data_IF_928437102256
#
_entry.id   IF_928437102256
#
_cell.length_a   1.000
_cell.length_b   1.000
_cell.length_c   1.000
_cell.angle_alpha   90.00
_cell.angle_beta   90.00
_cell.angle_gamma   90.00
#
_symmetry.space_group_name_H-M   'P 1'
#
loop_
_entity.id
_entity.type
_entity.pdbx_description
1 polymer ?
#
# COMPACT_ATOMS: atom_id res chain seq x y z
N UNK A 1 -26.37 87.79 37.29
CA UNK A 1 -24.98 87.04 38.03
C UNK A 1 -25.78 86.17 38.79
N UNK A 2 -24.67 85.00 38.68
CA UNK A 2 -24.90 83.61 39.04
C UNK A 2 -24.28 83.45 40.62
N UNK A 3 -24.79 83.22 41.87
CA UNK A 3 -24.12 83.81 42.87
C UNK A 3 -22.97 82.60 42.92
N UNK A 4 -22.02 83.43 44.31
CA UNK A 4 -20.66 82.55 44.30
C UNK A 4 -21.27 80.77 44.86
N UNK A 5 -22.10 80.69 45.75
CA UNK A 5 -22.94 79.45 46.09
C UNK A 5 -23.21 78.64 44.63
N UNK A 6 -23.92 79.33 43.77
CA UNK A 6 -24.48 78.31 42.32
C UNK A 6 -22.78 77.92 42.10
N UNK A 7 -21.94 78.88 41.80
CA UNK A 7 -20.51 78.26 41.05
C UNK A 7 -19.85 77.21 41.91
N UNK A 8 -20.13 77.12 43.46
CA UNK A 8 -19.22 76.72 44.12
C UNK A 8 -20.23 75.26 43.94
N UNK A 9 -21.61 74.99 44.17
CA UNK A 9 -22.02 73.40 43.89
C UNK A 9 -21.81 73.15 42.41
N UNK A 10 -21.75 73.68 41.67
CA UNK A 10 -21.30 73.56 39.60
C UNK A 10 -20.26 72.72 39.95
N UNK A 11 -18.90 73.48 40.62
CA UNK A 11 -17.76 73.07 40.78
C UNK A 11 -17.45 71.67 41.55
N UNK A 12 -18.27 71.08 42.97
CA UNK A 12 -18.39 70.45 43.45
C UNK A 12 -18.85 69.35 42.82
N UNK A 13 -20.04 69.25 41.65
CA UNK A 13 -21.03 68.48 40.55
C UNK A 13 -19.77 67.89 39.67
N UNK A 14 -18.91 69.06 38.98
CA UNK A 14 -17.69 68.50 38.21
C UNK A 14 -16.83 67.97 39.01
N UNK A 15 -16.29 68.03 39.98
CA UNK A 15 -15.33 67.14 40.77
C UNK A 15 -15.57 66.00 41.06
N UNK A 16 -17.05 65.07 41.57
CA UNK A 16 -17.84 64.62 41.65
C UNK A 16 -17.74 63.56 40.36
N UNK A 17 -18.12 64.46 39.49
CA UNK A 17 -18.32 63.40 38.09
C UNK A 17 -16.55 63.17 37.39
N UNK A 18 -15.70 63.95 37.63
CA UNK A 18 -14.45 63.70 36.95
C UNK A 18 -13.61 62.29 38.03
N UNK A 19 -14.06 62.70 39.13
CA UNK A 19 -13.65 61.15 40.06
C UNK A 19 -14.24 60.17 39.83
N UNK A 20 -15.45 60.50 39.69
CA UNK A 20 -16.69 59.01 38.83
C UNK A 20 -15.74 58.47 37.74
N UNK A 21 -15.78 59.24 36.83
CA UNK A 21 -15.21 58.95 35.48
C UNK A 21 -13.74 58.15 35.50
N UNK A 22 -13.25 59.12 36.01
CA UNK A 22 -11.92 58.13 36.68
C UNK A 22 -11.41 57.25 37.40
N UNK A 23 -12.75 56.88 38.55
CA UNK A 23 -12.67 55.61 39.12
C UNK A 23 -13.21 54.72 37.40
N UNK A 24 -14.08 54.58 37.35
CA UNK A 24 -14.71 53.78 35.89
C UNK A 24 -13.31 53.60 35.05
N UNK A 25 -12.60 54.88 34.73
CA UNK A 25 -11.28 54.56 33.67
C UNK A 25 -10.42 53.63 34.36
N UNK A 26 -10.10 53.88 35.81
CA UNK A 26 -8.97 52.68 36.24
C UNK A 26 -9.52 51.56 36.21
N UNK A 27 -10.88 50.92 37.03
CA UNK A 27 -11.37 49.29 36.67
C UNK A 27 -11.58 49.36 35.21
N UNK A 28 -12.26 50.04 34.12
CA UNK A 28 -12.00 49.32 32.87
C UNK A 28 -10.61 49.19 32.13
N UNK A 29 -9.55 49.88 32.51
CA UNK A 29 -8.04 49.89 32.38
C UNK A 29 -7.81 48.67 32.81
N UNK A 30 -7.97 48.14 34.44
CA UNK A 30 -7.79 46.82 34.55
C UNK A 30 -8.15 45.54 34.27
N UNK A 31 -9.59 45.65 33.55
CA UNK A 31 -10.63 44.82 33.23
C UNK A 31 -10.15 44.50 31.70
N UNK A 32 -9.65 45.45 31.17
CA UNK A 32 -9.11 45.41 29.45
C UNK A 32 -7.82 44.73 29.53
N UNK A 33 -7.03 45.14 30.92
CA UNK A 33 -5.65 44.62 30.89
C UNK A 33 -5.43 42.94 31.49
N UNK A 34 -6.50 42.41 31.96
CA UNK A 34 -6.62 41.34 32.63
C UNK A 34 -7.23 40.44 31.13
N UNK A 35 -8.37 40.71 30.03
CA UNK A 35 -9.10 40.22 29.13
C UNK A 35 -7.76 39.78 27.61
N UNK A 36 -7.10 41.16 27.63
CA UNK A 36 -6.00 40.80 27.01
C UNK A 36 -4.85 39.61 27.01
N UNK A 37 -4.60 39.65 28.46
CA UNK A 37 -3.45 38.94 29.16
C UNK A 37 -4.47 37.29 28.90
N UNK A 38 -5.50 36.83 29.38
CA UNK A 38 -6.23 36.10 28.81
C UNK A 38 -6.10 35.74 27.37
N UNK A 39 -6.60 36.45 26.68
CA UNK A 39 -6.53 36.30 25.00
C UNK A 39 -5.53 36.29 24.87
N UNK A 40 -3.99 36.64 25.26
CA UNK A 40 -2.66 36.11 24.72
C UNK A 40 -2.78 34.80 25.70
N UNK A 41 -2.67 34.15 26.52
CA UNK A 41 -2.67 32.98 27.02
C UNK A 41 -3.20 31.78 26.26
N UNK A 42 -4.43 32.38 25.97
CA UNK A 42 -5.32 31.78 24.75
C UNK A 42 -4.92 31.15 23.38
N UNK A 43 -4.49 32.22 22.95
CA UNK A 43 -3.57 32.22 22.06
C UNK A 43 -2.59 31.12 21.81
N UNK A 44 -1.82 31.28 22.94
CA UNK A 44 -0.44 30.58 22.95
C UNK A 44 -0.97 29.15 23.18
N UNK A 45 -1.75 28.49 23.70
CA UNK A 45 -2.12 27.42 24.24
C UNK A 45 -2.80 26.39 22.58
N UNK A 46 -3.41 28.06 21.89
CA UNK A 46 -4.29 27.19 20.47
C UNK A 46 -3.07 27.13 19.46
N UNK A 47 -2.24 27.99 19.54
CA UNK A 47 -0.86 27.62 18.95
C UNK A 47 -0.24 26.34 19.19
N UNK A 48 0.21 26.23 20.14
CA UNK A 48 0.47 24.73 20.72
C UNK A 48 -0.26 23.60 20.15
N UNK A 49 -1.69 23.56 20.60
CA UNK A 49 -2.47 22.82 19.90
C UNK A 49 -2.56 22.12 18.85
N UNK A 50 -2.44 24.02 17.89
CA UNK A 50 -2.61 23.63 16.16
C UNK A 50 -1.14 22.99 15.70
N UNK A 51 -0.05 22.97 16.16
CA UNK A 51 1.17 22.72 15.95
C UNK A 51 1.37 21.43 16.27
N UNK A 52 0.95 20.87 17.33
CA UNK A 52 1.03 19.44 18.10
C UNK A 52 0.35 18.31 17.52
N UNK A 53 -1.24 19.38 16.67
CA UNK A 53 -1.82 17.82 15.78
C UNK A 53 -1.58 18.50 14.32
N UNK A 54 -0.92 19.80 13.76
CA UNK A 54 -0.11 19.59 12.94
C UNK A 54 1.11 18.26 13.13
N UNK A 55 1.98 18.12 13.77
CA UNK A 55 2.66 17.01 13.97
C UNK A 55 2.61 15.39 13.82
N UNK A 56 1.28 15.18 14.57
CA UNK A 56 0.54 14.34 14.67
C UNK A 56 0.21 13.84 13.23
N UNK A 57 -0.14 14.81 12.23
CA UNK A 57 -0.48 14.88 10.99
C UNK A 57 0.35 14.55 9.67
N UNK A 58 1.40 15.21 9.93
CA UNK A 58 2.81 14.57 9.20
C UNK A 58 3.01 13.14 9.80
N UNK A 59 3.05 12.79 11.06
CA UNK A 59 3.54 11.62 11.29
C UNK A 59 2.42 10.40 11.07
N UNK A 60 1.93 10.89 10.82
CA UNK A 60 0.21 10.21 9.98
C UNK A 60 0.95 10.04 8.70
N UNK A 61 0.70 10.86 7.97
CA UNK A 61 1.15 10.80 6.39
C UNK A 61 2.48 10.00 6.16
N UNK A 62 3.71 10.29 7.18
CA UNK A 62 5.18 9.55 6.72
C UNK A 62 4.58 7.74 7.17
N UNK A 63 3.46 7.61 7.85
CA UNK A 63 3.27 6.22 8.27
C UNK A 63 2.45 5.72 6.97
N UNK A 64 1.64 6.62 6.31
CA UNK A 64 0.78 6.41 4.94
C UNK A 64 2.08 6.01 3.67
N UNK A 65 2.77 6.72 4.05
CA UNK A 65 3.99 6.55 2.29
C UNK A 65 4.27 5.53 2.87
N UNK A 66 5.25 5.10 4.18
CA UNK A 66 5.58 4.00 4.47
C UNK A 66 5.09 2.73 4.12
N UNK A 67 3.83 2.76 4.83
CA UNK A 67 2.95 1.18 4.02
C UNK A 67 2.56 1.21 2.67
N UNK A 68 2.14 2.26 2.31
CA UNK A 68 2.20 2.19 0.39
C UNK A 68 3.80 1.93 -0.15
N UNK A 69 4.91 2.45 0.01
CA UNK A 69 5.86 1.80 -0.24
C UNK A 69 5.95 0.15 0.37
N UNK A 70 5.84 -0.12 1.28
CA UNK A 70 5.65 -1.80 1.82
C UNK A 70 5.16 -2.60 1.00
N UNK A 71 3.58 -2.16 0.63
CA UNK A 71 3.01 -2.77 -0.51
C UNK A 71 3.40 -2.84 -1.62
N UNK A 72 3.95 -1.66 -1.75
CA UNK A 72 4.49 -1.78 -3.76
C UNK A 72 5.56 -2.53 -3.63
N UNK A 73 6.70 -2.92 -2.49
CA UNK A 73 7.48 -3.65 -2.69
C UNK A 73 6.84 -5.12 -2.60
N UNK A 74 5.96 -5.38 -1.70
CA UNK A 74 4.96 -6.83 -1.91
C UNK A 74 4.39 -7.38 -2.60
N UNK A 75 3.57 -6.32 -3.51
CA UNK A 75 3.35 -6.53 -4.63
C UNK A 75 4.68 -6.83 -6.08
N UNK A 76 5.74 -5.88 -6.37
CA UNK A 76 6.76 -6.57 -7.09
C UNK A 76 7.08 -7.71 -6.55
N UNK A 77 7.45 -8.10 -5.07
CA UNK A 77 7.72 -9.67 -4.22
C UNK A 77 6.77 -10.68 -5.26
N UNK A 78 5.14 -10.68 -4.93
CA UNK A 78 4.24 -11.41 -5.69
C UNK A 78 4.48 -11.48 -7.00
N UNK A 79 4.70 -10.79 -8.23
CA UNK A 79 5.10 -10.60 -9.78
C UNK A 79 6.22 -11.52 -9.77
N UNK A 80 7.02 -11.54 -9.03
CA UNK A 80 8.51 -12.16 -9.02
C UNK A 80 8.17 -13.60 -8.84
N UNK A 81 7.46 -13.83 -7.49
CA UNK A 81 6.98 -15.66 -7.64
C UNK A 81 6.19 -15.83 -8.69
N UNK A 82 5.04 -15.21 -9.18
CA UNK A 82 4.15 -15.66 -10.38
C UNK A 82 5.20 -15.77 -11.56
N UNK A 83 6.46 -14.98 -12.14
CA UNK A 83 7.34 -15.08 -13.05
C UNK A 83 8.17 -16.70 -12.75
N UNK A 84 8.41 -17.02 -11.16
CA UNK A 84 8.91 -17.90 -11.26
C UNK A 84 8.32 -19.40 -11.48
N UNK A 85 7.36 -18.99 -10.84
CA UNK A 85 6.06 -20.15 -11.13
C UNK A 85 5.65 -20.58 -12.19
N UNK A 86 6.14 -19.50 -13.10
CA UNK A 86 5.79 -19.45 -14.80
C UNK A 86 6.74 -20.63 -15.30
N UNK A 87 7.94 -19.90 -15.21
CA UNK A 87 9.25 -20.35 -15.84
C UNK A 87 8.78 -22.23 -15.35
N UNK A 88 8.59 -22.53 -14.15
CA UNK A 88 8.56 -23.97 -13.46
C UNK A 88 7.53 -24.72 -14.51
N UNK A 89 6.18 -23.83 -14.75
CA UNK A 89 5.19 -24.41 -15.37
C UNK A 89 5.70 -25.10 -16.82
N UNK A 90 6.57 -23.64 -17.23
CA UNK A 90 6.89 -24.00 -18.72
C UNK A 90 7.79 -25.35 -18.95
N UNK A 91 8.82 -25.60 -18.24
CA UNK A 91 9.50 -26.80 -17.87
C UNK A 91 8.86 -27.73 -17.90
N UNK A 92 7.86 -27.97 -16.80
CA UNK A 92 7.15 -29.07 -16.25
C UNK A 92 6.22 -29.33 -17.69
N UNK A 93 5.69 -28.53 -18.33
CA UNK A 93 4.95 -28.55 -19.67
C UNK A 93 5.27 -29.52 -21.18
N UNK A 94 6.97 -28.69 -21.18
CA UNK A 94 8.12 -29.52 -21.89
C UNK A 94 8.14 -30.56 -21.86
N UNK A 95 8.37 -30.89 -20.62
CA UNK A 95 8.85 -32.60 -19.87
C UNK A 95 7.44 -33.40 -20.15
N UNK A 96 6.35 -32.45 -19.38
CA UNK A 96 5.00 -33.66 -20.15
C UNK A 96 4.74 -34.19 -21.25
N UNK A 97 5.16 -33.14 -22.46
CA UNK A 97 5.07 -33.02 -23.46
C UNK A 97 6.45 -34.33 -24.02
N UNK A 98 7.49 -34.19 -23.60
CA UNK A 98 8.54 -35.24 -24.32
C UNK A 98 7.93 -36.71 -23.72
N UNK A 99 7.13 -36.70 -22.68
CA UNK A 99 6.98 -38.00 -22.01
C UNK A 99 5.72 -38.71 -22.92
N UNK A 100 4.92 -37.94 -23.03
CA UNK A 100 3.79 -38.03 -24.02
C UNK A 100 4.24 -38.41 -25.34
N UNK A 101 5.35 -37.42 -26.34
CA UNK A 101 5.89 -38.66 -27.28
C UNK A 101 6.73 -39.53 -27.39
N UNK A 102 6.79 -40.16 -25.87
CA UNK A 102 8.13 -41.42 -25.66
C UNK A 102 6.66 -42.55 -25.83
N UNK A 103 5.30 -42.29 -24.71
CA UNK A 103 4.51 -43.10 -24.97
C UNK A 103 4.00 -43.62 -26.17
N UNK A 104 3.75 -42.43 -27.25
CA UNK A 104 3.33 -42.81 -29.19
C UNK A 104 3.87 -43.64 -29.43
N UNK A 105 5.45 -43.50 -28.69
CA UNK A 105 6.39 -44.41 -29.82
C UNK A 105 6.42 -46.02 -28.57
N UNK A 106 6.09 -45.91 -27.95
CA UNK A 106 5.87 -47.26 -26.86
C UNK A 106 4.38 -48.08 -27.79
N UNK A 107 3.57 -46.85 -27.39
CA UNK A 107 2.25 -47.39 -27.87
C UNK A 107 2.32 -47.91 -29.48
N UNK A 108 3.11 -47.62 -30.58
CA UNK A 108 3.10 -47.95 -31.78
C UNK A 108 4.19 -48.95 -31.35
N UNK A 109 5.20 -49.11 -30.67
CA UNK A 109 6.18 -50.34 -30.75
C UNK A 109 4.93 -51.90 -30.13
N UNK A 110 4.27 -51.83 -28.88
CA UNK A 110 3.04 -52.79 -28.69
C UNK A 110 2.49 -53.07 -29.23
N UNK A 111 1.59 -51.97 -30.02
CA UNK A 111 0.69 -52.45 -31.37
C UNK A 111 1.25 -52.93 -32.24
N UNK A 112 2.50 -53.56 -33.13
CA UNK A 112 3.16 -53.74 -33.84
C UNK A 112 3.63 -55.27 -33.19
N UNK A 113 3.95 -55.62 -32.21
CA UNK A 113 4.62 -56.51 -31.24
C UNK A 113 2.88 -57.52 -31.36
N UNK A 114 1.82 -56.46 -31.00
CA UNK A 114 0.68 -57.27 -30.33
C UNK A 114 0.02 -57.92 -31.99
N UNK A 115 0.13 -56.97 -32.99
CA UNK A 115 0.51 -57.72 -34.68
C UNK A 115 0.77 -58.70 -35.07
N UNK A 116 2.33 -58.67 -34.65
CA UNK A 116 3.30 -59.80 -34.80
C UNK A 116 3.04 -61.55 -34.22
N UNK A 117 2.17 -61.23 -32.38
CA UNK A 117 1.52 -62.31 -31.79
C UNK A 117 -0.04 -62.67 -32.19
N UNK A 118 -0.51 -61.81 -33.16
CA UNK A 118 -1.93 -62.53 -33.44
C UNK A 118 -1.87 -63.22 -34.74
N UNK A 119 -0.67 -63.24 -35.53
CA UNK A 119 -0.69 -63.55 -36.84
C UNK A 119 0.02 -65.30 -36.43
N UNK A 120 -0.96 -66.20 -36.32
CA UNK A 120 -0.33 -67.72 -36.34
C UNK A 120 0.11 -67.88 -37.41
N UNK A 121 0.58 -67.02 -38.12
CA UNK A 121 0.65 -67.81 -39.70
C UNK A 121 1.99 -66.64 -40.22
N UNK A 122 2.90 -67.39 -40.98
CA UNK A 122 4.24 -66.54 -41.34
C UNK A 122 4.26 -65.76 -42.45
N UNK A 123 3.36 -66.00 -43.33
CA UNK A 123 2.91 -65.22 -44.14
C UNK A 123 2.19 -63.86 -44.03
N UNK A 124 1.00 -63.54 -43.16
CA UNK A 124 0.69 -62.51 -42.60
C UNK A 124 1.67 -61.62 -42.18
N UNK A 125 2.72 -61.82 -40.89
CA UNK A 125 3.70 -61.41 -40.59
C UNK A 125 4.82 -60.70 -40.80
N UNK A 126 4.81 -61.44 -42.43
CA UNK A 126 6.09 -60.37 -43.68
C UNK A 126 5.13 -59.49 -44.06
N UNK A 127 4.03 -59.53 -44.12
CA UNK A 127 2.83 -58.28 -44.48
C UNK A 127 2.83 -57.19 -43.64
N UNK A 128 2.74 -57.07 -42.32
CA UNK A 128 2.74 -56.14 -41.15
C UNK A 128 4.05 -55.84 -41.05
N UNK A 129 5.61 -56.54 -41.66
CA UNK A 129 6.84 -55.96 -41.59
C UNK A 129 7.43 -54.92 -43.14
N UNK A 130 6.87 -55.43 -44.16
CA UNK A 130 6.77 -54.90 -44.81
C UNK A 130 5.44 -53.37 -45.07
N UNK A 131 5.08 -53.44 -44.44
CA UNK A 131 3.79 -52.53 -44.05
C UNK A 131 4.81 -51.07 -43.36
N UNK A 132 5.36 -51.30 -42.05
CA UNK A 132 5.97 -50.75 -41.03
C UNK A 132 7.67 -50.02 -42.07
N UNK A 133 8.12 -51.15 -42.64
CA UNK A 133 9.39 -50.74 -43.36
C UNK A 133 8.89 -49.54 -44.73
N UNK A 134 7.80 -49.52 -44.96
CA UNK A 134 7.18 -48.65 -46.30
C UNK A 134 6.62 -47.23 -45.65
N UNK A 135 6.02 -47.34 -43.80
CA UNK A 135 5.61 -46.38 -43.17
C UNK A 135 7.22 -45.38 -42.80
N UNK A 136 8.12 -46.50 -42.45
CA UNK A 136 9.46 -45.54 -42.28
C UNK A 136 10.21 -44.65 -43.40
N UNK A 137 9.93 -45.29 -44.64
CA UNK A 137 10.30 -44.76 -45.53
C UNK A 137 9.89 -43.50 -46.07
N UNK A 138 8.31 -43.44 -45.48
CA UNK A 138 7.31 -42.69 -45.86
C UNK A 138 7.79 -40.92 -44.09
N UNK A 139 8.12 -41.73 -43.03
CA UNK A 139 8.94 -40.59 -42.70
C UNK A 139 10.54 -40.02 -42.41
N UNK A 140 11.00 -41.08 -43.61
CA UNK A 140 12.18 -40.12 -43.92
C UNK A 140 11.90 -39.12 -44.93
N UNK A 141 11.00 -39.55 -45.97
CA UNK A 141 10.08 -38.03 -47.04
C UNK A 141 9.92 -37.53 -46.04
N UNK A 142 9.01 -37.58 -44.85
CA UNK A 142 8.27 -36.60 -44.45
C UNK A 142 7.98 -36.70 -42.78
N UNK A 143 9.50 -36.09 -42.17
CA UNK A 143 9.40 -36.51 -40.93
C UNK A 143 8.58 -35.48 -40.30
N UNK A 144 7.41 -36.41 -38.89
CA UNK A 144 6.62 -35.28 -38.24
C UNK A 144 7.45 -34.29 -37.37
N UNK A 145 6.47 -33.38 -37.50
CA UNK A 145 7.06 -31.32 -37.16
C UNK A 145 7.71 -32.00 -35.68
N UNK A 146 8.93 -32.00 -35.53
CA UNK A 146 8.89 -31.53 -33.87
C UNK A 146 8.55 -30.21 -33.26
N UNK A 147 8.23 -30.28 -32.07
CA UNK A 147 7.56 -29.42 -31.50
C UNK A 147 8.59 -28.31 -31.55
N UNK A 148 8.91 -26.86 -31.72
CA UNK A 148 10.45 -26.33 -31.15
C UNK A 148 9.66 -25.67 -29.57
N UNK A 149 10.69 -25.45 -29.29
CA UNK A 149 10.98 -25.13 -27.63
C UNK A 149 11.23 -23.57 -27.84
N UNK A 150 9.98 -23.22 -26.98
CA UNK A 150 9.57 -22.09 -26.70
C UNK A 150 10.55 -21.50 -25.80
N UNK A 151 11.44 -20.28 -25.64
CA UNK A 151 12.38 -20.10 -24.53
C UNK A 151 11.18 -19.50 -23.25
N UNK A 152 11.78 -20.16 -22.23
CA UNK A 152 10.96 -20.29 -20.97
C UNK A 152 11.44 -19.36 -20.90
N UNK A 153 10.13 -18.36 -19.09
CA UNK A 153 10.50 -17.39 -18.37
C UNK A 153 11.68 -16.95 -18.06
N UNK A 154 12.35 -15.91 -17.88
CA UNK A 154 13.60 -15.63 -17.05
C UNK A 154 13.30 -15.75 -15.61
N UNK A 155 14.22 -16.37 -14.66
CA UNK A 155 14.14 -16.50 -13.15
C UNK A 155 14.20 -14.71 -12.65
N UNK A 156 13.36 -14.57 -11.49
CA UNK A 156 13.95 -13.01 -10.83
C UNK A 156 14.05 -13.64 -9.28
N UNK A 157 15.17 -12.50 -9.00
CA UNK A 157 15.22 -12.78 -7.81
C UNK A 157 14.12 -11.90 -6.80
N UNK A 158 13.37 -12.32 -5.54
CA UNK A 158 12.22 -11.92 -5.20
C UNK A 158 13.05 -9.97 -4.11
N UNK A 159 12.63 -9.15 -4.65
CA UNK A 159 13.01 -7.66 -3.57
C UNK A 159 12.74 -7.99 -2.10
N UNK A 160 13.64 -7.23 -1.57
CA UNK A 160 13.85 -7.54 -0.05
C UNK A 160 12.68 -6.87 0.48
N UNK A 161 11.71 -6.88 1.08
CA UNK A 161 10.68 -6.68 2.14
C UNK A 161 11.12 -6.42 3.16
N UNK A 162 10.92 -4.52 3.77
CA UNK A 162 11.23 -4.41 4.61
C UNK A 162 10.40 -4.22 6.12
N UNK A 163 10.77 -5.29 7.05
CA UNK A 163 9.86 -5.12 8.55
C UNK A 163 9.66 -3.80 8.50
N UNK A 164 8.11 -4.11 9.10
CA UNK A 164 7.23 -2.29 9.25
C UNK A 164 7.23 -2.35 10.57
N UNK A 165 7.54 -1.12 11.49
CA UNK A 165 7.22 -0.94 13.12
C UNK A 165 6.19 -0.16 12.92
N UNK A 166 4.96 -0.35 13.51
CA UNK A 166 3.96 0.73 14.17
C UNK A 166 4.59 1.55 15.39
N UNK A 167 4.29 3.20 14.71
CA UNK A 167 4.37 3.69 16.08
C UNK A 167 3.26 3.59 16.64
N UNK A 168 3.00 3.82 18.13
CA UNK A 168 1.73 3.89 18.78
C UNK A 168 1.72 5.76 19.40
N UNK A 169 1.61 6.17 18.43
CA UNK A 169 1.85 7.80 19.00
C UNK A 169 0.16 8.19 19.24
N UNK A 170 -0.44 8.08 20.48
CA UNK A 170 -1.76 8.49 21.03
C UNK A 170 -1.39 10.03 21.31
N UNK A 171 -1.94 11.00 20.27
CA UNK A 171 -1.59 12.39 20.99
C UNK A 171 -3.41 12.85 21.72
N UNK A 172 -2.79 13.77 22.70
CA UNK A 172 -3.75 14.14 23.70
C UNK A 172 -3.76 16.02 23.25
N UNK A 173 -4.76 17.10 23.47
CA UNK A 173 -4.66 18.33 23.51
C UNK A 173 -4.48 19.05 24.36
N UNK A 174 -4.27 19.67 24.76
CA UNK A 174 -3.69 20.65 26.05
C UNK A 174 -4.69 21.40 26.17
N UNK A 175 -5.01 21.01 27.44
CA UNK A 175 -6.52 21.39 28.11
C UNK A 175 -6.68 22.85 28.75
N UNK A 176 -7.78 23.60 28.39
CA UNK A 176 -7.73 24.92 28.50
C UNK A 176 -7.76 25.25 29.79
N UNK A 177 -7.02 26.08 30.37
CA UNK A 177 -7.20 26.60 31.90
C UNK A 177 -8.78 27.57 31.87
N UNK A 178 -9.81 27.36 31.96
CA UNK A 178 -10.76 28.28 32.15
C UNK A 178 -10.63 28.77 33.42
N UNK A 179 -11.13 30.03 33.58
CA UNK A 179 -11.19 31.20 34.97
C UNK A 179 -11.82 30.11 36.03
N UNK A 180 -12.52 29.16 35.61
CA UNK A 180 -13.03 28.47 36.97
C UNK A 180 -12.53 28.07 37.72
N UNK A 181 -11.33 27.48 37.65
CA UNK A 181 -10.43 26.74 38.60
C UNK A 181 -9.32 27.62 39.16
N UNK A 182 -9.36 28.89 39.55
CA UNK A 182 -8.78 29.55 40.52
C UNK A 182 -10.32 30.21 41.37
#
# INVERSE_FOLDING_TARGET
MPSLESIANDVKAILIDVRSHTSDTKVNTAATAANVTQLNATCQAGFANLAAGMAVQISLLNQTNQMLFINEKQNETIICWLRNIANVLCDIKYNTKSEVELQKIIAGILDHLDKIFELVHSREAMEVLKHDELQGKIEVCCPPEKPKREPCFKECDAPHVPDYKPRDDKWEPVKYQTQKDK
#
